data_IF_942804980471
#
_entry.id   IF_942804980471
#
_cell.length_a   1.000
_cell.length_b   1.000
_cell.length_c   1.000
_cell.angle_alpha   90.00
_cell.angle_beta   90.00
_cell.angle_gamma   90.00
#
_symmetry.space_group_name_H-M   'P 1'
#
loop_
_entity.id
_entity.type
_entity.pdbx_description
1 polymer ?
#
# COMPACT_ATOMS: atom_id res chain seq x y z
N UNK A 1 5.86 50.60 -21.49
CA UNK A 1 6.23 49.15 -21.11
C UNK A 1 6.10 48.88 -19.19
N UNK A 2 5.93 49.72 -18.40
CA UNK A 2 5.33 49.64 -17.03
C UNK A 2 3.59 49.20 -17.18
N UNK A 3 3.09 49.70 -18.13
CA UNK A 3 1.79 49.66 -18.25
C UNK A 3 0.92 48.25 -18.55
N UNK A 4 2.13 47.75 -19.71
CA UNK A 4 1.58 46.22 -20.18
C UNK A 4 2.11 45.27 -18.98
N UNK A 5 2.99 45.39 -18.22
CA UNK A 5 3.76 44.75 -17.04
C UNK A 5 2.57 44.55 -15.79
N UNK A 6 1.87 45.79 -15.43
CA UNK A 6 0.88 46.34 -14.84
C UNK A 6 0.07 45.03 -15.04
N UNK A 7 -0.64 45.27 -16.26
CA UNK A 7 -1.96 44.89 -16.67
C UNK A 7 -2.01 43.10 -16.58
N UNK A 8 -0.35 42.80 -17.46
CA UNK A 8 -0.45 41.23 -16.92
C UNK A 8 -0.58 40.25 -15.52
N UNK A 9 0.06 41.34 -15.04
CA UNK A 9 0.07 41.10 -13.44
C UNK A 9 -1.32 41.12 -12.58
N UNK A 10 -1.92 42.64 -13.28
CA UNK A 10 -3.70 42.19 -12.56
C UNK A 10 -4.68 41.20 -12.92
N UNK A 11 -4.44 40.97 -14.37
CA UNK A 11 -4.86 39.98 -15.53
C UNK A 11 -4.78 38.51 -14.87
N UNK A 12 -3.35 38.02 -14.34
CA UNK A 12 -2.85 36.97 -13.32
C UNK A 12 -3.79 37.01 -11.90
N UNK A 13 -3.70 38.02 -11.38
CA UNK A 13 -4.49 37.34 -9.82
C UNK A 13 -5.44 37.54 -9.96
N UNK A 14 -6.61 37.57 -10.57
CA UNK A 14 -7.64 37.54 -11.19
C UNK A 14 -7.89 36.41 -11.54
N UNK A 15 -7.08 35.92 -12.60
CA UNK A 15 -7.90 34.59 -12.86
C UNK A 15 -7.25 33.43 -11.62
N UNK A 16 -6.59 33.77 -11.08
CA UNK A 16 -5.84 32.58 -9.82
C UNK A 16 -6.76 32.97 -8.73
N UNK A 17 -7.77 34.00 -8.18
CA UNK A 17 -8.75 34.28 -7.36
C UNK A 17 -10.01 33.91 -7.95
N UNK A 18 -10.12 33.17 -9.36
CA UNK A 18 -11.79 33.10 -9.83
C UNK A 18 -11.77 31.52 -10.12
N UNK A 19 -10.49 30.89 -10.21
CA UNK A 19 -10.61 29.58 -10.80
C UNK A 19 -11.66 28.76 -9.46
N UNK A 20 -12.31 27.73 -10.31
CA UNK A 20 -13.17 27.35 -9.83
C UNK A 20 -13.66 25.84 -10.84
N UNK A 21 -13.40 24.60 -10.58
CA UNK A 21 -13.39 23.43 -11.85
C UNK A 21 -15.02 23.30 -11.96
N UNK A 22 -16.28 23.96 -11.44
CA UNK A 22 -17.51 23.55 -11.73
C UNK A 22 -18.06 24.14 -12.50
N UNK A 23 -17.24 24.70 -13.58
CA UNK A 23 -17.94 24.89 -15.16
C UNK A 23 -16.56 24.80 -15.72
N UNK A 24 -16.86 24.08 -17.24
CA UNK A 24 -15.96 23.62 -18.68
C UNK A 24 -16.05 25.20 -19.19
N UNK A 25 -16.48 26.28 -18.91
CA UNK A 25 -16.24 27.23 -19.37
C UNK A 25 -14.99 28.36 -18.72
N UNK A 26 -14.41 27.80 -17.86
CA UNK A 26 -13.36 28.05 -16.99
C UNK A 26 -11.93 27.70 -17.86
N UNK A 27 -11.56 26.58 -18.33
CA UNK A 27 -10.51 25.32 -18.89
C UNK A 27 -10.83 26.48 -20.27
N UNK A 28 -11.84 26.89 -21.07
CA UNK A 28 -12.19 27.67 -22.20
C UNK A 28 -11.73 28.85 -22.35
N UNK A 29 -11.30 29.87 -20.59
CA UNK A 29 -11.12 30.57 -21.06
C UNK A 29 -9.35 31.00 -20.77
N UNK A 30 -9.18 29.70 -19.83
CA UNK A 30 -7.42 29.64 -19.35
C UNK A 30 -7.05 29.18 -20.67
N UNK A 31 -7.54 28.24 -22.08
CA UNK A 31 -6.84 27.78 -23.26
C UNK A 31 -7.02 29.34 -24.04
N UNK A 32 -8.05 29.87 -23.99
CA UNK A 32 -8.00 31.09 -25.35
C UNK A 32 -6.86 32.00 -24.16
N UNK A 33 -6.69 32.27 -23.26
CA UNK A 33 -5.85 33.08 -22.45
C UNK A 33 -4.42 32.63 -23.30
N UNK A 34 -4.28 31.22 -23.04
CA UNK A 34 -3.13 31.00 -23.01
C UNK A 34 -2.76 30.83 -24.57
N UNK A 35 -3.89 30.72 -25.83
CA UNK A 35 -3.08 30.97 -27.17
C UNK A 35 -3.22 32.43 -27.44
N UNK A 36 -3.59 33.21 -26.42
CA UNK A 36 -3.78 34.57 -27.23
C UNK A 36 -2.84 35.68 -26.55
N UNK A 37 -2.46 35.53 -25.08
CA UNK A 37 -2.23 36.39 -24.45
C UNK A 37 -0.31 36.27 -23.85
N UNK A 38 -0.15 34.82 -23.61
CA UNK A 38 1.21 34.76 -23.34
C UNK A 38 1.48 34.75 -21.69
N UNK A 39 0.30 34.86 -21.05
CA UNK A 39 0.32 35.48 -19.66
C UNK A 39 0.69 33.73 -18.76
N UNK A 40 0.10 33.01 -19.27
CA UNK A 40 0.15 31.46 -18.61
C UNK A 40 1.75 30.69 -18.47
N UNK A 41 2.53 31.18 -19.46
CA UNK A 41 3.53 30.91 -19.54
C UNK A 41 4.88 30.76 -18.40
N UNK A 42 4.92 31.57 -17.40
CA UNK A 42 5.78 31.70 -16.44
C UNK A 42 5.01 32.08 -14.78
N UNK A 43 3.62 31.10 -14.45
CA UNK A 43 2.80 30.72 -13.64
C UNK A 43 1.95 29.77 -13.66
N UNK A 44 2.29 28.90 -14.92
CA UNK A 44 1.91 27.48 -15.09
C UNK A 44 2.01 26.33 -13.56
N UNK A 45 3.09 26.61 -13.18
CA UNK A 45 3.04 25.49 -11.88
C UNK A 45 2.63 25.82 -11.05
N UNK A 46 2.56 27.17 -10.50
CA UNK A 46 1.38 27.91 -9.45
C UNK A 46 -0.23 26.91 -9.82
N UNK A 47 -0.08 27.27 -11.13
CA UNK A 47 -1.64 26.95 -11.61
C UNK A 47 -1.87 25.59 -11.19
N UNK A 48 -1.23 24.81 -11.58
CA UNK A 48 -1.20 22.98 -11.34
C UNK A 48 -1.37 22.45 -10.19
N UNK A 49 -0.65 23.16 -8.88
CA UNK A 49 -0.78 23.09 -7.90
C UNK A 49 -1.67 23.36 -7.31
N UNK A 50 -2.15 24.60 -7.03
CA UNK A 50 -3.38 24.68 -6.98
C UNK A 50 -4.32 23.68 -7.41
N UNK A 51 -4.69 23.53 -8.74
CA UNK A 51 -5.40 22.81 -9.05
C UNK A 51 -5.66 21.12 -8.74
N UNK A 52 -4.39 20.97 -8.43
CA UNK A 52 -4.68 19.76 -7.62
C UNK A 52 -4.82 19.88 -5.80
N UNK A 53 -4.22 20.65 -5.81
CA UNK A 53 -5.08 20.95 -4.13
C UNK A 53 -6.05 20.46 -4.04
N UNK A 54 -6.81 21.48 -4.45
CA UNK A 54 -8.33 21.73 -5.08
C UNK A 54 -9.21 20.55 -5.92
N UNK A 55 -8.91 19.81 -6.48
CA UNK A 55 -9.54 18.45 -7.04
C UNK A 55 -9.77 18.77 -8.42
N UNK A 56 -9.23 19.86 -9.40
CA UNK A 56 -9.62 20.69 -10.42
C UNK A 56 -9.23 19.72 -11.28
N UNK A 57 -9.82 18.40 -11.44
CA UNK A 57 -9.50 17.71 -12.41
C UNK A 57 -9.08 17.93 -13.58
N UNK A 58 -9.90 19.11 -14.52
CA UNK A 58 -10.06 19.50 -15.86
C UNK A 58 -9.15 19.97 -16.36
N UNK A 59 -8.88 21.14 -15.08
CA UNK A 59 -7.80 21.98 -15.45
C UNK A 59 -6.16 21.46 -15.44
N UNK A 60 -6.19 20.12 -13.99
CA UNK A 60 -5.24 19.00 -14.30
C UNK A 60 -4.59 18.68 -16.22
N UNK A 61 -5.60 18.00 -15.85
CA UNK A 61 -5.63 17.51 -17.02
C UNK A 61 -5.48 18.21 -18.61
N UNK A 62 -6.23 19.41 -18.81
CA UNK A 62 -5.31 20.43 -19.20
C UNK A 62 -4.05 21.01 -19.70
N UNK A 63 -3.53 21.17 -18.48
CA UNK A 63 -2.13 21.52 -18.47
C UNK A 63 -1.44 20.84 -18.59
N UNK A 64 -1.50 19.31 -17.96
CA UNK A 64 -0.66 18.12 -18.40
C UNK A 64 -0.27 17.72 -20.16
N UNK A 65 -1.83 18.10 -20.29
CA UNK A 65 -1.63 17.77 -22.41
C UNK A 65 -0.76 18.95 -22.66
N UNK A 66 -0.89 20.05 -22.49
CA UNK A 66 -0.48 21.43 -23.39
C UNK A 66 0.61 21.21 -22.84
N UNK A 67 1.46 21.76 -21.82
CA UNK A 67 2.64 21.93 -21.27
C UNK A 67 3.59 20.94 -21.35
N UNK A 68 5.07 21.07 -21.39
CA UNK A 68 5.90 20.26 -21.57
C UNK A 68 6.31 19.98 -20.00
N UNK A 69 5.99 18.98 -19.59
CA UNK A 69 6.50 18.45 -18.07
C UNK A 69 7.89 18.61 -17.33
N UNK A 70 8.85 18.49 -18.47
CA UNK A 70 9.90 18.91 -17.70
C UNK A 70 9.81 20.60 -17.31
N UNK A 71 9.24 21.54 -17.56
CA UNK A 71 8.93 22.53 -17.54
C UNK A 71 8.07 22.86 -16.16
N UNK A 72 7.23 21.58 -15.59
CA UNK A 72 5.90 21.17 -14.86
C UNK A 72 6.83 21.14 -13.46
N UNK A 73 6.84 21.22 -12.09
CA UNK A 73 6.90 20.55 -11.16
C UNK A 73 6.61 18.91 -11.07
N UNK A 74 6.61 18.20 -11.41
CA UNK A 74 5.85 17.19 -11.70
C UNK A 74 5.40 16.19 -9.87
N UNK A 75 6.70 16.42 -9.55
CA UNK A 75 7.02 15.73 -8.25
C UNK A 75 6.24 16.21 -7.22
N UNK A 76 6.36 18.01 -7.13
CA UNK A 76 5.50 18.77 -6.38
C UNK A 76 4.02 18.24 -6.59
N UNK A 77 3.80 18.80 -8.12
CA UNK A 77 2.47 17.83 -8.15
C UNK A 77 1.69 16.90 -7.59
N UNK A 78 2.33 15.76 -7.68
CA UNK A 78 2.02 14.18 -7.23
C UNK A 78 2.19 14.47 -5.63
N UNK A 79 2.49 15.02 -5.49
CA UNK A 79 2.90 15.08 -3.35
C UNK A 79 1.67 15.33 -2.54
N UNK A 80 1.41 16.81 -3.67
CA UNK A 80 0.30 18.07 -3.32
C UNK A 80 -1.12 17.08 -3.78
N UNK A 81 -1.21 16.23 -4.76
CA UNK A 81 -2.40 15.54 -5.02
C UNK A 81 -2.86 14.31 -4.47
N UNK A 82 -1.85 13.68 -3.69
CA UNK A 82 -1.56 12.70 -2.33
C UNK A 82 -2.16 13.34 -1.61
N UNK A 83 -1.42 14.42 -0.82
CA UNK A 83 -1.65 15.08 0.38
C UNK A 83 -3.26 15.15 0.59
N UNK A 84 -3.59 15.67 -0.99
CA UNK A 84 -5.17 16.63 -1.01
C UNK A 84 -6.27 15.30 -1.42
N UNK A 85 -5.90 14.12 -1.34
CA UNK A 85 -6.50 12.68 -1.86
C UNK A 85 -7.17 12.45 -2.99
N UNK A 86 -6.82 13.26 -4.03
CA UNK A 86 -7.16 12.88 -5.55
C UNK A 86 -6.37 11.87 -6.29
N UNK A 87 -7.00 10.97 -6.06
CA UNK A 87 -5.13 9.47 -6.49
C UNK A 87 -6.17 9.72 -8.06
N UNK A 88 -6.85 9.81 -8.28
CA UNK A 88 -7.40 9.74 -10.05
C UNK A 88 -6.38 10.77 -10.72
N UNK A 89 -5.99 11.90 -10.26
CA UNK A 89 -5.20 12.56 -10.66
C UNK A 89 -3.59 12.47 -10.75
N UNK A 90 -3.05 11.76 -9.76
CA UNK A 90 -2.13 11.21 -9.62
C UNK A 90 -1.93 10.01 -10.63
N UNK A 91 -3.17 8.67 -10.91
CA UNK A 91 -3.40 7.50 -11.42
C UNK A 91 -3.19 8.53 -13.25
N UNK A 92 -4.30 9.14 -13.23
CA UNK A 92 -3.99 9.65 -14.90
C UNK A 92 -2.49 10.35 -14.91
N UNK A 93 -2.06 11.19 -13.70
CA UNK A 93 -0.91 11.47 -14.75
C UNK A 93 0.31 10.64 -14.76
N UNK A 94 0.54 9.89 -13.85
CA UNK A 94 1.70 8.42 -14.19
C UNK A 94 0.99 8.40 -15.26
N UNK A 95 0.04 7.20 -16.07
CA UNK A 95 -0.59 6.77 -16.96
C UNK A 95 -0.36 7.46 -18.35
N UNK A 96 0.11 8.65 -18.35
CA UNK A 96 0.15 10.03 -19.53
C UNK A 96 1.74 10.27 -19.00
N UNK A 97 2.68 10.05 -18.30
CA UNK A 97 3.93 10.35 -18.32
C UNK A 97 5.32 9.69 -19.50
N UNK A 98 4.63 10.30 -20.58
CA UNK A 98 5.50 9.80 -21.57
C UNK A 98 6.84 10.19 -21.49
N UNK A 99 7.31 11.49 -20.86
CA UNK A 99 8.30 11.81 -20.66
C UNK A 99 9.65 11.53 -19.60
N UNK A 100 8.93 10.49 -19.01
CA UNK A 100 9.58 10.25 -17.25
C UNK A 100 10.09 10.82 -16.69
N UNK A 101 9.02 11.93 -16.48
CA UNK A 101 9.18 13.02 -15.66
C UNK A 101 8.69 13.30 -14.29
N UNK A 102 8.02 12.02 -13.77
CA UNK A 102 7.55 11.38 -12.22
C UNK A 102 8.41 10.71 -11.88
N UNK A 103 8.89 10.66 -10.74
CA UNK A 103 9.69 9.72 -9.98
C UNK A 103 8.69 8.16 -9.42
N UNK A 104 8.85 7.41 -10.09
CA UNK A 104 7.53 6.56 -10.34
C UNK A 104 7.47 5.45 -9.60
N UNK A 105 9.35 5.25 -8.64
CA UNK A 105 8.99 4.95 -7.19
C UNK A 105 8.63 5.23 -5.85
N UNK A 106 8.93 6.62 -6.15
CA UNK A 106 8.36 7.37 -4.78
C UNK A 106 6.71 7.05 -4.97
N UNK A 107 5.92 7.67 -6.44
CA UNK A 107 4.68 7.17 -6.58
C UNK A 107 4.17 5.68 -6.17
N UNK A 108 4.60 4.86 -6.16
CA UNK A 108 4.57 3.82 -5.76
C UNK A 108 4.59 3.57 -4.27
N UNK A 109 5.55 4.07 -3.91
CA UNK A 109 5.44 3.63 -2.26
C UNK A 109 4.30 4.55 -1.64
N UNK A 110 4.17 5.50 -2.03
CA UNK A 110 2.71 6.50 -1.43
C UNK A 110 1.61 5.82 -2.07
N UNK A 111 1.44 5.28 -3.12
CA UNK A 111 0.40 4.16 -3.99
C UNK A 111 -0.13 3.40 -2.99
N UNK A 112 1.26 2.19 -2.40
CA UNK A 112 1.03 1.17 -1.18
C UNK A 112 0.84 1.99 0.14
N UNK A 113 1.39 2.97 0.72
CA UNK A 113 1.17 3.43 1.98
C UNK A 113 -0.56 3.90 2.19
N UNK A 114 -0.90 4.58 1.13
CA UNK A 114 -2.29 4.92 1.26
C UNK A 114 -3.25 3.85 0.76
N UNK A 115 -2.97 2.55 0.06
CA UNK A 115 -3.86 1.82 -0.64
C UNK A 115 -4.38 2.01 -1.77
N UNK A 116 -4.08 2.63 -2.66
CA UNK A 116 -4.44 2.75 -4.20
C UNK A 116 -4.17 1.67 -5.15
N UNK A 117 -5.20 0.89 -4.58
CA UNK A 117 -4.90 -0.31 -5.44
C UNK A 117 -5.19 0.24 -7.45
N UNK A 118 -5.59 0.84 -7.73
CA UNK A 118 -5.05 1.18 -9.07
C UNK A 118 -4.39 1.68 -9.44
N UNK A 119 -3.82 2.67 -8.90
CA UNK A 119 -1.83 3.45 -9.26
C UNK A 119 -1.01 2.09 -9.48
N UNK A 120 -1.45 0.98 -8.01
CA UNK A 120 -0.33 0.04 -8.11
C UNK A 120 -0.46 -1.01 -8.95
N UNK A 121 -1.42 -1.56 -9.65
CA UNK A 121 -1.62 -2.06 -10.65
C UNK A 121 -1.38 -1.89 -12.34
N UNK A 122 -1.27 -0.16 -12.32
CA UNK A 122 -1.26 0.17 -13.37
C UNK A 122 0.52 0.07 -13.22
N UNK A 123 1.12 0.47 -12.32
CA UNK A 123 2.79 0.30 -12.12
C UNK A 123 3.06 -1.04 -11.96
N UNK A 124 2.62 -1.79 -11.44
CA UNK A 124 2.73 -3.28 -11.66
C UNK A 124 3.24 -4.06 -13.31
N UNK A 125 1.49 -3.59 -14.06
CA UNK A 125 1.34 -3.70 -15.58
C UNK A 125 2.41 -3.13 -16.49
N UNK A 126 2.83 -1.70 -16.02
CA UNK A 126 3.14 -0.96 -16.87
C UNK A 126 4.76 -0.42 -17.27
N UNK A 127 5.44 -0.74 -15.60
CA UNK A 127 6.55 -0.22 -15.25
C UNK A 127 7.69 -1.39 -15.41
N UNK A 128 8.89 -1.35 -15.18
CA UNK A 128 9.93 -2.78 -14.53
C UNK A 128 10.02 -2.55 -13.52
N UNK A 129 9.49 -3.81 -12.83
CA UNK A 129 9.79 -3.79 -11.42
C UNK A 129 11.30 -3.47 -10.94
N UNK A 130 11.98 -3.76 -11.81
CA UNK A 130 13.61 -2.67 -11.10
C UNK A 130 13.71 -1.89 -10.83
N UNK A 131 12.60 -1.02 -11.41
CA UNK A 131 12.42 0.61 -10.99
C UNK A 131 11.78 0.46 -9.48
N UNK A 132 10.78 -0.20 -9.36
CA UNK A 132 9.84 0.32 -7.87
C UNK A 132 10.50 -0.98 -6.17
N UNK A 133 10.57 -0.44 -5.75
CA UNK A 133 10.82 -0.98 -4.56
C UNK A 133 10.04 -1.73 -3.90
N UNK A 134 9.83 -3.42 -4.52
CA UNK A 134 8.87 -4.17 -4.37
C UNK A 134 8.82 -4.71 -3.28
N UNK A 135 10.23 -4.74 -2.07
CA UNK A 135 10.21 -5.42 -0.79
C UNK A 135 10.15 -4.46 -0.03
N UNK A 136 9.94 -3.17 -0.21
CA UNK A 136 9.14 -1.75 0.86
C UNK A 136 7.83 -1.83 0.55
N UNK A 137 7.36 -1.96 -0.83
CA UNK A 137 6.11 -2.04 -0.91
C UNK A 137 5.71 -3.43 -0.09
N UNK A 138 6.01 -4.77 0.04
CA UNK A 138 5.63 -5.58 0.33
C UNK A 138 5.80 -5.24 1.68
N UNK A 139 6.62 -5.17 2.35
CA UNK A 139 6.31 -4.64 3.70
C UNK A 139 5.61 -3.70 4.53
N UNK A 140 5.47 -2.53 3.95
CA UNK A 140 4.13 -1.53 3.71
C UNK A 140 2.87 -2.34 4.22
N UNK A 141 2.74 -2.96 3.04
CA UNK A 141 1.50 -3.69 3.11
C UNK A 141 1.30 -4.45 4.22
N UNK A 142 2.31 -5.46 4.61
CA UNK A 142 2.61 -6.51 5.76
C UNK A 142 2.18 -5.63 6.60
N UNK A 143 3.03 -4.62 7.39
CA UNK A 143 2.61 -4.20 8.63
C UNK A 143 1.11 -3.42 8.78
N UNK A 144 0.46 -3.19 7.19
CA UNK A 144 -0.56 -2.37 7.19
C UNK A 144 -1.56 -3.52 7.59
N UNK A 145 -1.06 -4.90 7.12
CA UNK A 145 -2.37 -6.02 6.91
C UNK A 145 -3.30 -5.91 5.88
N UNK A 146 -3.39 -5.37 4.58
CA UNK A 146 -3.34 -4.92 3.34
C UNK A 146 -3.15 -6.33 2.75
N UNK A 147 -4.20 -7.15 2.53
CA UNK A 147 -4.12 -8.50 2.19
C UNK A 147 -4.21 -8.25 0.39
N UNK A 148 -4.96 -7.03 0.08
CA UNK A 148 -5.66 -7.10 -1.50
C UNK A 148 -4.18 -6.51 -2.04
N UNK A 149 -3.36 -5.44 -1.36
CA UNK A 149 -2.59 -5.29 -1.90
C UNK A 149 -0.81 -6.64 -1.45
N UNK A 150 -0.94 -7.53 -1.05
CA UNK A 150 0.09 -8.30 -0.71
C UNK A 150 -0.66 -9.22 -2.05
N UNK A 151 -1.62 -9.86 -1.99
CA UNK A 151 -2.06 -10.44 -3.10
C UNK A 151 -1.89 -10.22 -4.50
N UNK A 152 -1.86 -8.66 -4.45
CA UNK A 152 -1.83 -7.84 -5.84
C UNK A 152 0.11 -7.76 -5.94
N UNK A 153 0.94 -8.03 -5.19
CA UNK A 153 1.94 -7.88 -5.08
C UNK A 153 3.00 -9.45 -5.50
N UNK A 154 2.18 -10.58 -4.82
CA UNK A 154 2.37 -11.76 -5.21
C UNK A 154 2.34 -11.95 -6.34
N UNK A 155 1.09 -11.86 -7.19
CA UNK A 155 0.76 -12.20 -8.23
C UNK A 155 1.16 -11.52 -9.70
N UNK A 156 1.34 -10.28 -9.42
CA UNK A 156 2.31 -9.44 -10.71
C UNK A 156 3.90 -9.43 -10.69
N UNK A 157 4.64 -9.96 -9.39
CA UNK A 157 6.22 -10.22 -9.38
C UNK A 157 6.64 -11.04 -9.33
N UNK A 158 7.62 -11.46 -9.75
CA UNK A 158 9.13 -12.50 -9.67
C UNK A 158 9.35 -12.40 -8.00
N UNK A 159 8.71 -13.41 -7.52
CA UNK A 159 9.17 -13.14 -6.63
C UNK A 159 10.17 -13.39 -5.39
N UNK A 160 11.39 -13.78 -6.42
CA UNK A 160 12.96 -13.78 -6.17
C UNK A 160 13.57 -12.07 -6.08
N UNK A 161 12.58 -10.90 -5.99
CA UNK A 161 12.53 -9.36 -5.85
C UNK A 161 11.70 -9.20 -4.43
N UNK A 162 11.22 -10.36 -3.45
CA UNK A 162 10.44 -10.27 -2.39
C UNK A 162 11.52 -11.05 -1.72
N UNK A 163 11.66 -10.12 -0.32
CA UNK A 163 12.10 -10.81 0.87
C UNK A 163 11.30 -10.85 1.76
N UNK A 164 11.06 -12.68 1.63
CA UNK A 164 10.05 -13.20 2.03
C UNK A 164 10.16 -13.28 3.69
N UNK A 165 11.34 -13.64 4.06
CA UNK A 165 11.76 -13.63 5.62
C UNK A 165 11.39 -12.10 6.34
N UNK A 166 11.69 -10.65 5.98
CA UNK A 166 11.54 -9.99 6.14
C UNK A 166 10.05 -9.23 6.05
N UNK A 167 9.65 -10.12 4.82
CA UNK A 167 7.74 -9.72 4.79
C UNK A 167 7.21 -10.37 6.44
N UNK A 168 7.45 -11.63 6.55
CA UNK A 168 6.79 -12.20 7.42
C UNK A 168 6.80 -11.25 8.33
N UNK A 169 8.14 -11.26 9.03
CA UNK A 169 8.57 -10.70 10.20
C UNK A 169 7.85 -9.23 10.64
N UNK A 170 7.69 -9.03 9.36
CA UNK A 170 6.92 -7.20 9.25
C UNK A 170 5.43 -7.82 9.35
N UNK A 171 5.14 -8.82 9.08
CA UNK A 171 3.37 -9.14 9.03
C UNK A 171 3.55 -9.10 11.42
N UNK A 172 4.41 -10.19 11.85
CA UNK A 172 4.21 -9.51 12.66
C UNK A 172 4.90 -8.95 13.63
N UNK A 173 5.89 -7.96 13.33
CA UNK A 173 6.28 -6.64 14.25
C UNK A 173 4.85 -5.75 14.47
N UNK A 174 4.04 -5.57 13.32
CA UNK A 174 3.12 -4.70 13.53
C UNK A 174 1.82 -5.24 14.25
N UNK A 175 1.99 -6.21 14.71
CA UNK A 175 1.33 -7.08 16.09
C UNK A 175 1.27 -6.60 17.20
N UNK A 176 2.30 -6.54 17.87
CA UNK A 176 3.51 -6.24 19.00
C UNK A 176 3.14 -4.49 18.96
N UNK A 177 1.74 -4.45 19.81
CA UNK A 177 1.85 -3.13 20.24
C UNK A 177 2.70 -2.64 21.59
N UNK A 178 3.15 -2.08 21.19
CA UNK A 178 3.93 -0.97 22.36
C UNK A 178 3.19 -1.47 23.53
N UNK A 179 3.93 -2.28 24.80
CA UNK A 179 3.46 -2.46 25.97
C UNK A 179 1.88 -2.05 26.81
N UNK A 180 0.85 -2.36 26.32
CA UNK A 180 -0.38 -1.93 26.89
C UNK A 180 -0.08 -2.87 27.86
N UNK A 181 0.48 -2.28 29.42
CA UNK A 181 -0.06 -2.92 30.56
C UNK A 181 -1.61 -2.91 30.59
N UNK A 182 -2.35 -4.05 31.55
CA UNK A 182 -3.86 -3.91 31.33
C UNK A 182 -4.55 -3.23 31.83
N UNK A 183 -4.97 -1.88 31.38
CA UNK A 183 -5.60 -0.60 32.06
C UNK A 183 -7.26 -0.80 31.18
N UNK A 184 -7.77 -1.04 32.21
CA UNK A 184 -9.40 -1.38 32.70
C UNK A 184 -9.74 0.39 31.98
N UNK A 185 -10.57 0.05 31.31
CA UNK A 185 -12.12 0.97 30.69
C UNK A 185 -12.03 1.52 29.45
N UNK A 186 -13.12 1.15 29.14
CA UNK A 186 -13.78 1.48 27.48
C UNK A 186 -13.75 3.13 27.18
N UNK A 187 -13.19 3.02 25.65
CA UNK A 187 -13.43 3.79 24.60
C UNK A 187 -11.90 3.14 24.03
N UNK A 188 -12.22 2.53 22.84
CA UNK A 188 -13.05 3.10 21.54
C UNK A 188 -13.69 1.47 21.27
N UNK A 189 -14.89 0.96 20.36
CA UNK A 189 -15.56 -0.06 19.98
C UNK A 189 -15.38 -0.10 19.00
N UNK A 190 -14.75 0.83 17.94
CA UNK A 190 -14.22 0.79 16.69
C UNK A 190 -12.65 0.31 16.23
N UNK A 191 -12.17 1.00 17.25
CA UNK A 191 -10.57 0.24 17.36
C UNK A 191 -10.38 -1.11 17.47
N UNK A 192 -11.38 -1.73 18.50
CA UNK A 192 -11.34 -3.04 18.61
C UNK A 192 -11.50 -3.98 17.78
N UNK A 193 -12.62 -3.42 16.51
CA UNK A 193 -12.92 -4.34 15.28
C UNK A 193 -11.97 -4.07 13.97
N UNK A 194 -11.11 -2.76 14.17
CA UNK A 194 -10.14 -2.61 13.17
C UNK A 194 -8.76 -3.02 13.73
N UNK A 195 -8.35 -3.52 14.97
CA UNK A 195 -7.48 -4.09 15.32
C UNK A 195 -7.61 -5.27 15.42
N UNK A 196 -8.86 -6.29 15.03
CA UNK A 196 -9.01 -7.50 15.02
C UNK A 196 -9.53 -7.80 13.45
N UNK A 197 -9.90 -6.75 12.73
CA UNK A 197 -9.78 -6.88 11.62
C UNK A 197 -8.52 -6.75 10.95
N UNK A 198 -7.60 -6.21 11.07
CA UNK A 198 -6.15 -6.05 10.70
C UNK A 198 -5.22 -7.50 11.78
N UNK A 199 -6.03 -7.98 12.68
CA UNK A 199 -5.49 -9.54 12.85
C UNK A 199 -5.85 -10.51 11.94
N UNK A 200 -7.39 -10.55 11.49
CA UNK A 200 -7.28 -11.66 10.60
C UNK A 200 -6.94 -11.02 9.27
N UNK A 201 -6.62 -10.50 8.64
CA UNK A 201 -6.27 -9.93 7.93
C UNK A 201 -4.53 -10.44 7.31
N UNK A 202 -4.07 -10.04 8.76
CA UNK A 202 -2.63 -10.65 9.63
C UNK A 202 -2.68 -11.87 9.15
N UNK A 203 -3.24 -12.73 9.64
CA UNK A 203 -3.54 -14.37 9.60
C UNK A 203 -3.95 -14.61 8.01
N UNK A 204 -4.51 -14.23 7.38
CA UNK A 204 -4.71 -14.32 5.48
C UNK A 204 -3.59 -13.95 5.49
N UNK A 205 -2.57 -13.09 5.38
CA UNK A 205 -1.51 -13.08 4.87
C UNK A 205 -0.47 -13.90 5.16
N UNK A 206 -0.35 -14.31 6.32
CA UNK A 206 0.71 -15.23 7.36
C UNK A 206 0.22 -16.84 6.30
N UNK A 207 -0.87 -17.31 6.02
CA UNK A 207 -1.50 -18.25 5.15
C UNK A 207 -1.20 -18.24 4.04
N UNK A 208 -1.56 -16.74 3.39
CA UNK A 208 -0.96 -16.58 1.98
C UNK A 208 0.15 -17.02 1.83
N UNK A 209 1.31 -16.44 2.34
CA UNK A 209 2.86 -16.85 2.29
C UNK A 209 3.11 -18.24 2.35
N UNK A 210 2.81 -18.79 3.29
CA UNK A 210 2.66 -20.17 3.43
C UNK A 210 2.50 -21.08 2.35
N UNK A 211 1.53 -20.59 1.57
CA UNK A 211 0.56 -21.36 0.63
C UNK A 211 1.51 -21.10 -0.33
N UNK A 212 2.02 -20.05 -0.91
CA UNK A 212 2.39 -19.40 -1.89
C UNK A 212 4.31 -19.89 -1.90
N UNK A 213 4.91 -20.28 -0.83
CA UNK A 213 6.50 -19.86 -0.92
C UNK A 213 6.60 -21.33 -0.44
N UNK A 214 7.88 -21.83 -0.60
CA UNK A 214 8.16 -22.92 -0.10
C UNK A 214 8.81 -23.08 1.67
N UNK A 215 8.19 -24.27 2.81
CA UNK A 215 8.07 -23.84 3.81
C UNK A 215 8.84 -23.67 4.54
N UNK A 216 10.20 -24.31 3.57
CA UNK A 216 11.95 -24.47 3.97
C UNK A 216 12.22 -23.10 4.43
N UNK A 217 11.36 -21.52 3.51
CA UNK A 217 12.00 -20.66 3.50
C UNK A 217 11.68 -19.46 4.54
N UNK A 218 10.84 -20.32 5.67
CA UNK A 218 10.71 -19.75 6.76
C UNK A 218 10.76 -20.29 7.94
N UNK A 219 11.16 -19.45 9.06
CA UNK A 219 10.85 -20.05 10.64
C UNK A 219 9.74 -20.57 10.96
N UNK A 220 9.54 -21.90 10.76
CA UNK A 220 8.52 -22.35 11.45
C UNK A 220 8.05 -22.55 12.95
N UNK A 221 9.01 -22.54 13.65
CA UNK A 221 9.17 -22.40 14.84
C UNK A 221 8.90 -20.87 15.57
N UNK A 222 9.42 -19.56 14.74
CA UNK A 222 9.14 -18.38 15.38
C UNK A 222 7.51 -18.72 14.70
N UNK A 223 7.13 -18.59 13.51
CA UNK A 223 5.32 -18.64 13.08
C UNK A 223 4.63 -19.18 14.03
N UNK A 224 4.80 -20.42 14.67
CA UNK A 224 4.04 -21.45 15.59
C UNK A 224 4.26 -20.66 17.19
N UNK A 225 5.15 -20.05 17.52
CA UNK A 225 5.38 -19.77 18.91
C UNK A 225 4.43 -18.40 18.53
N UNK A 226 4.47 -17.18 17.92
CA UNK A 226 4.05 -16.22 17.61
C UNK A 226 2.36 -16.71 17.37
N UNK A 227 2.19 -17.49 16.77
CA UNK A 227 0.28 -17.97 16.32
C UNK A 227 -0.27 -18.16 17.98
N UNK A 228 0.79 -19.35 18.51
CA UNK A 228 0.22 -19.75 19.77
C UNK A 228 -0.37 -18.61 20.45
N UNK A 229 0.40 -17.65 20.69
CA UNK A 229 0.52 -16.42 21.46
C UNK A 229 -0.43 -15.27 21.12
N UNK A 230 -0.23 -15.60 20.17
CA UNK A 230 -1.84 -14.55 19.42
C UNK A 230 -3.13 -15.38 19.33
N UNK A 231 -2.96 -17.03 19.37
CA UNK A 231 -4.21 -17.52 19.89
C UNK A 231 -4.91 -17.93 18.32
N UNK A 232 -4.05 -17.82 16.96
CA UNK A 232 -4.26 -18.11 15.62
C UNK A 232 -4.58 -19.55 15.73
N UNK A 233 -5.64 -20.16 16.33
CA UNK A 233 -5.59 -21.67 16.35
C UNK A 233 -6.14 -22.39 14.89
N UNK A 234 -7.24 -21.79 14.15
CA UNK A 234 -7.00 -21.73 12.96
C UNK A 234 -6.05 -22.26 12.04
N UNK A 235 -4.87 -21.12 11.50
CA UNK A 235 -3.81 -21.25 11.52
C UNK A 235 -2.87 -22.21 11.50
N UNK A 236 -2.95 -22.32 12.97
CA UNK A 236 -1.75 -23.69 13.53
C UNK A 236 -2.59 -24.87 13.37
N UNK A 237 -3.37 -25.24 13.55
CA UNK A 237 -4.52 -26.49 13.01
C UNK A 237 -4.12 -27.05 11.20
N UNK A 238 -4.33 -25.93 10.55
CA UNK A 238 -4.04 -25.62 9.29
C UNK A 238 -2.64 -25.97 9.07
N UNK A 239 -1.33 -25.48 9.36
CA UNK A 239 -0.32 -25.97 9.56
C UNK A 239 0.15 -27.01 9.64
N UNK A 240 -0.49 -28.16 11.20
CA UNK A 240 -0.40 -28.97 11.30
C UNK A 240 -0.66 -29.90 10.41
N UNK A 241 -1.31 -29.67 9.62
CA UNK A 241 -2.13 -30.69 8.33
C UNK A 241 -1.32 -30.38 7.14
N UNK A 242 -0.93 -28.83 6.63
CA UNK A 242 0.13 -29.26 5.17
C UNK A 242 1.53 -29.25 5.41
N UNK A 243 2.32 -28.72 6.61
CA UNK A 243 3.59 -28.33 6.46
C UNK A 243 4.11 -29.43 6.91
N UNK A 244 5.30 -29.80 6.21
CA UNK A 244 6.14 -30.99 6.53
C UNK A 244 6.47 -31.36 7.92
N UNK A 245 6.22 -32.36 8.52
CA UNK A 245 6.73 -32.81 10.07
C UNK A 245 8.12 -32.87 10.21
N UNK A 246 9.22 -32.68 9.26
CA UNK A 246 10.27 -32.31 9.56
C UNK A 246 10.67 -31.04 9.78
N UNK A 247 9.90 -30.47 9.44
CA UNK A 247 9.80 -28.71 9.95
C UNK A 247 9.17 -28.36 11.39
N UNK A 248 8.67 -29.22 11.94
CA UNK A 248 7.65 -29.01 12.79
C UNK A 248 8.21 -29.37 14.55
N UNK A 249 8.30 -28.92 14.86
CA UNK A 249 8.62 -29.47 16.51
C UNK A 249 7.62 -29.70 16.99
N UNK A 250 7.02 -31.16 17.10
CA UNK A 250 5.92 -31.63 17.86
C UNK A 250 5.93 -31.64 19.10
N UNK A 251 6.74 -32.13 19.99
CA UNK A 251 6.96 -32.13 21.16
C UNK A 251 6.85 -30.24 21.92
N UNK A 252 7.30 -29.80 21.28
CA UNK A 252 6.84 -28.13 21.29
C UNK A 252 5.50 -27.66 21.04
N UNK A 253 5.13 -28.30 19.68
CA UNK A 253 3.50 -27.81 19.68
C UNK A 253 2.51 -28.44 20.91
N UNK A 254 3.01 -29.79 21.37
CA UNK A 254 2.29 -30.34 22.47
C UNK A 254 2.24 -29.55 23.91
N UNK A 255 3.49 -29.00 23.53
CA UNK A 255 4.16 -28.30 25.10
C UNK A 255 2.93 -26.95 25.23
N UNK A 256 2.79 -26.04 23.73
CA UNK A 256 2.57 -24.73 23.46
C UNK A 256 0.76 -24.94 23.72
N UNK A 257 0.51 -26.40 23.02
CA UNK A 257 -1.06 -26.52 23.01
C UNK A 257 -1.84 -26.65 24.29
N UNK A 258 -1.11 -27.47 25.19
CA UNK A 258 -1.09 -27.56 26.88
C UNK A 258 -1.30 -26.60 27.31
N UNK A 259 -0.05 -25.31 27.24
CA UNK A 259 -0.28 -23.80 27.85
C UNK A 259 -1.37 -22.98 27.35
N UNK A 260 -1.57 -23.30 26.14
CA UNK A 260 -2.47 -22.32 25.75
C UNK A 260 -4.02 -22.88 26.28
N UNK A 261 -4.58 -24.00 26.61
CA UNK A 261 -5.52 -24.48 26.97
C UNK A 261 -6.48 -25.12 25.63
N UNK A 262 -5.44 -25.52 24.43
CA UNK A 262 -6.44 -25.63 23.22
C UNK A 262 -6.51 -26.81 23.55
N UNK A 263 -7.36 -27.10 23.46
CA UNK A 263 -8.19 -29.40 23.70
C UNK A 263 -7.52 -29.47 22.04
N UNK A 264 -8.38 -29.10 21.55
CA UNK A 264 -8.69 -29.12 20.41
C UNK A 264 -7.23 -29.78 19.10
N UNK A 265 -6.19 -28.85 19.41
CA UNK A 265 -4.79 -28.84 18.73
C UNK A 265 -4.07 -30.13 19.46
N UNK A 266 -4.09 -30.01 20.84
CA UNK A 266 -3.57 -31.60 21.62
C UNK A 266 -4.43 -32.61 21.22
N UNK A 267 -5.74 -32.81 20.83
CA UNK A 267 -5.95 -33.77 20.01
C UNK A 267 -5.89 -34.43 18.67
N UNK A 268 -5.32 -33.20 17.76
CA UNK A 268 -5.17 -32.88 16.70
C UNK A 268 -3.31 -33.34 16.72
N UNK A 269 -2.58 -33.48 17.32
CA UNK A 269 -1.14 -33.69 17.36
C UNK A 269 -1.18 -35.06 17.96
N UNK A 270 -2.12 -35.44 18.63
CA UNK A 270 -2.08 -36.98 19.21
C UNK A 270 -2.09 -37.54 18.46
N UNK A 271 -3.17 -37.59 17.53
CA UNK A 271 -4.01 -38.53 16.61
C UNK A 271 -2.90 -38.48 15.51
N UNK A 272 -1.95 -37.50 15.35
CA UNK A 272 -0.87 -37.43 14.20
C UNK A 272 0.14 -38.08 14.49
N UNK A 273 0.85 -38.06 15.72
CA UNK A 273 1.43 -39.15 16.63
C UNK A 273 1.17 -40.28 16.37
N UNK A 274 0.13 -40.74 16.56
CA UNK A 274 -0.44 -42.18 16.46
C UNK A 274 -0.26 -43.09 14.68
N UNK A 275 -0.55 -41.82 13.79
CA UNK A 275 -0.72 -42.21 12.84
C UNK A 275 0.66 -42.79 12.42
N UNK A 276 1.96 -41.94 12.63
CA UNK A 276 3.49 -42.00 12.20
C UNK A 276 4.05 -43.09 13.06
N UNK A 277 3.61 -43.07 14.09
CA UNK A 277 3.86 -44.48 14.85
C UNK A 277 3.47 -45.98 14.19
N UNK A 278 2.38 -46.15 13.56
CA UNK A 278 1.79 -47.13 12.40
C UNK A 278 2.64 -47.22 11.61
N UNK A 279 2.98 -46.11 10.97
CA UNK A 279 3.51 -46.45 9.26
C UNK A 279 4.48 -46.87 9.36
N UNK A 280 5.59 -47.10 10.74
CA UNK A 280 6.70 -47.53 11.03
C UNK A 280 6.84 -49.15 11.45
N UNK A 281 5.49 -49.30 11.99
CA UNK A 281 5.92 -50.97 12.18
C UNK A 281 5.55 -51.67 11.06
#
# INVERSE_FOLDING_TARGET
MRDSLNLQTDVRNTVYKTINDTCDSFVEILQWLNENTKVIDHPVTSLLEYSCKNNLQKIVKWILQTFDHNTLNMDKMIIEAYKARYHEIVAWSIINDDQNAINKSEVFDLAVYNEHTDVIHYLLENIDHKLLDISKAMDIACRRGNLDIVEMLLLNVDYKEINVKEAIDNVFSGITFDTVKPCQIMKNRLENYIDKASECERIKIVKLMLETFDHKLFDMTTIMNTAYEQRWFDLIKWMIEVVDDSLLDINEMLRMACQSECLDIVTLLAEKTQELTKELL
#
